data_IF_193597383265
#
_entry.id   IF_193597383265
#
_cell.length_a   1.000
_cell.length_b   1.000
_cell.length_c   1.000
_cell.angle_alpha   90.00
_cell.angle_beta   90.00
_cell.angle_gamma   90.00
#
_symmetry.space_group_name_H-M   'P 1'
#
loop_
_entity.id
_entity.type
_entity.pdbx_description
1 polymer ?
#
# COMPACT_ATOMS: atom_id res chain seq x y z
N UNK A 1 -6.07 -14.65 -6.40
CA UNK A 1 -5.85 -15.67 -7.47
C UNK A 1 -5.24 -16.48 -7.18
N UNK A 2 -5.53 -17.68 -6.03
CA UNK A 2 -4.95 -18.70 -5.68
C UNK A 2 -6.07 -20.17 -5.54
N UNK A 3 -7.44 -19.92 -6.30
CA UNK A 3 -8.22 -20.92 -5.92
C UNK A 3 -8.05 -22.17 -6.77
N UNK A 4 -7.07 -22.60 -6.25
CA UNK A 4 -6.79 -24.15 -6.49
C UNK A 4 -7.34 -25.00 -5.91
N UNK A 5 -8.41 -25.41 -6.58
CA UNK A 5 -9.74 -26.47 -6.29
C UNK A 5 -9.22 -28.39 -6.33
N UNK A 6 -9.52 -28.84 -5.49
CA UNK A 6 -9.67 -30.43 -5.57
C UNK A 6 -8.81 -30.88 -6.82
N UNK A 7 -9.82 -30.28 -7.88
CA UNK A 7 -9.64 -30.99 -9.32
C UNK A 7 -8.48 -30.08 -10.07
N UNK A 8 -8.45 -28.80 -9.74
CA UNK A 8 -6.73 -28.19 -10.03
C UNK A 8 -5.66 -29.31 -9.33
N UNK A 9 -5.65 -29.75 -8.07
CA UNK A 9 -4.43 -29.96 -7.49
C UNK A 9 -4.27 -31.55 -8.46
N UNK A 10 -5.78 -32.79 -8.50
CA UNK A 10 -5.70 -33.76 -9.30
C UNK A 10 -5.14 -33.52 -10.92
N UNK A 11 -5.80 -32.71 -11.55
CA UNK A 11 -4.68 -32.73 -12.69
C UNK A 11 -3.30 -32.32 -12.67
N UNK A 12 -2.80 -31.56 -11.60
CA UNK A 12 -1.14 -31.09 -11.48
C UNK A 12 -0.10 -32.79 -11.19
N UNK A 13 -1.64 -33.34 -10.35
CA UNK A 13 -1.20 -34.80 -9.90
C UNK A 13 -0.68 -35.70 -10.85
N UNK A 14 -1.90 -35.61 -11.36
CA UNK A 14 -1.34 -36.43 -12.97
C UNK A 14 -0.64 -36.14 -13.94
N UNK A 15 -0.16 -34.61 -14.53
CA UNK A 15 0.59 -33.74 -14.98
C UNK A 15 2.66 -34.26 -14.01
N UNK A 16 2.16 -34.82 -12.79
CA UNK A 16 3.41 -34.31 -11.76
C UNK A 16 3.81 -36.28 -12.77
N UNK A 17 2.74 -36.91 -12.55
CA UNK A 17 2.93 -38.19 -12.48
C UNK A 17 3.51 -38.65 -14.26
N UNK A 18 2.93 -38.36 -15.02
CA UNK A 18 3.10 -38.55 -16.79
C UNK A 18 4.72 -38.01 -16.67
N UNK A 19 5.33 -36.60 -16.39
CA UNK A 19 6.68 -36.13 -16.44
C UNK A 19 7.92 -36.34 -15.79
N UNK A 20 7.38 -36.72 -14.62
CA UNK A 20 7.86 -37.05 -13.72
C UNK A 20 8.54 -38.81 -13.62
N UNK A 21 7.26 -39.79 -13.85
CA UNK A 21 7.39 -40.94 -13.26
C UNK A 21 6.62 -40.70 -11.91
N UNK A 22 5.50 -41.62 -12.02
CA UNK A 22 5.28 -42.37 -10.42
C UNK A 22 6.06 -42.95 -9.64
N UNK A 23 7.27 -43.86 -10.26
CA UNK A 23 7.98 -44.39 -9.25
C UNK A 23 9.28 -42.96 -8.54
N UNK A 24 9.45 -42.05 -9.72
CA UNK A 24 10.23 -41.00 -8.87
C UNK A 24 9.83 -40.21 -8.52
N UNK A 25 8.31 -39.80 -8.50
CA UNK A 25 7.44 -39.11 -7.51
C UNK A 25 8.16 -38.89 -5.85
N UNK A 26 7.76 -39.92 -5.39
CA UNK A 26 7.53 -40.13 -4.13
C UNK A 26 9.05 -39.98 -3.21
N UNK A 27 10.67 -40.06 -4.61
CA UNK A 27 11.75 -40.26 -4.30
C UNK A 27 11.90 -38.84 -4.43
N UNK A 28 11.42 -37.82 -5.17
CA UNK A 28 11.24 -36.15 -5.08
C UNK A 28 10.41 -35.78 -3.87
N UNK A 29 9.74 -35.92 -3.23
CA UNK A 29 9.39 -35.77 -2.26
C UNK A 29 9.81 -35.81 -0.99
N UNK A 30 10.70 -37.54 -1.02
CA UNK A 30 11.38 -37.66 0.52
C UNK A 30 12.70 -36.93 -0.03
N UNK A 31 13.42 -36.41 -0.96
CA UNK A 31 14.55 -35.67 -0.76
C UNK A 31 13.87 -34.56 -0.81
N UNK A 32 13.33 -33.71 -1.43
CA UNK A 32 12.91 -32.40 -0.54
C UNK A 32 12.47 -32.44 0.22
N UNK A 33 11.53 -32.77 0.94
CA UNK A 33 11.41 -33.14 2.36
C UNK A 33 12.16 -33.17 3.51
N UNK A 34 13.57 -34.35 3.14
CA UNK A 34 14.88 -34.01 4.20
C UNK A 34 15.52 -32.93 3.90
N UNK A 35 15.35 -32.04 2.71
CA UNK A 35 16.45 -30.97 2.86
C UNK A 35 15.60 -30.11 3.43
N UNK A 36 14.23 -30.13 3.35
CA UNK A 36 13.40 -28.94 4.03
C UNK A 36 13.42 -29.00 5.71
N UNK A 37 13.29 -30.50 5.78
CA UNK A 37 13.62 -31.04 7.12
C UNK A 37 14.98 -30.23 7.74
N UNK A 38 16.29 -30.84 7.28
CA UNK A 38 17.57 -30.26 7.72
C UNK A 38 17.31 -28.90 7.96
N UNK A 39 17.20 -27.83 7.07
CA UNK A 39 17.28 -26.28 7.23
C UNK A 39 15.97 -25.89 8.28
N UNK A 40 15.06 -26.44 8.30
CA UNK A 40 14.38 -26.25 9.43
C UNK A 40 14.58 -26.43 10.38
N UNK A 41 15.38 -27.78 10.48
CA UNK A 41 15.94 -28.03 11.91
C UNK A 41 17.16 -27.04 12.44
N UNK A 42 18.24 -26.56 11.33
CA UNK A 42 18.94 -25.51 11.38
C UNK A 42 18.62 -24.32 11.89
N UNK A 43 17.24 -24.01 11.17
CA UNK A 43 16.51 -22.53 11.67
C UNK A 43 16.29 -22.38 13.50
N UNK A 44 15.40 -23.41 14.05
CA UNK A 44 15.53 -23.70 14.89
C UNK A 44 16.70 -23.68 16.35
N UNK A 45 17.49 -24.64 15.78
CA UNK A 45 18.55 -24.56 16.44
C UNK A 45 19.34 -22.95 16.71
N UNK A 46 19.57 -21.84 15.32
CA UNK A 46 19.92 -20.94 15.15
C UNK A 46 18.96 -20.52 16.06
N UNK A 47 17.66 -20.49 15.87
CA UNK A 47 16.78 -19.52 16.61
C UNK A 47 16.55 -19.43 18.57
N UNK A 48 17.41 -21.07 18.74
CA UNK A 48 17.17 -21.34 19.99
C UNK A 48 19.02 -20.72 21.23
N UNK A 49 19.59 -20.93 19.89
CA UNK A 49 21.22 -20.68 20.08
C UNK A 49 20.91 -18.40 20.33
N UNK A 50 20.17 -17.87 19.61
CA UNK A 50 19.96 -16.64 19.20
C UNK A 50 19.13 -16.18 20.74
N UNK A 51 17.86 -16.95 20.92
CA UNK A 51 16.90 -16.84 22.08
C UNK A 51 17.61 -17.16 22.78
N UNK A 52 18.93 -17.64 22.98
CA UNK A 52 19.63 -17.80 24.39
C UNK A 52 20.95 -16.91 25.20
N UNK A 53 21.05 -15.86 23.61
CA UNK A 53 21.66 -15.16 23.99
C UNK A 53 21.60 -13.77 23.76
N UNK A 54 20.39 -13.59 22.94
CA UNK A 54 19.84 -12.58 22.82
C UNK A 54 18.05 -12.68 23.26
N UNK A 55 17.96 -11.99 24.72
CA UNK A 55 16.59 -11.96 24.95
C UNK A 55 15.51 -11.60 23.66
N UNK A 56 14.90 -12.60 23.16
CA UNK A 56 14.17 -11.98 21.81
C UNK A 56 12.63 -11.56 22.61
N UNK A 57 12.74 -11.48 23.56
CA UNK A 57 11.42 -10.39 23.87
C UNK A 57 11.45 -9.27 23.68
N UNK A 58 12.79 -8.42 23.48
CA UNK A 58 13.09 -7.23 23.15
C UNK A 58 12.39 -7.08 21.32
N UNK A 59 12.77 -8.18 20.79
CA UNK A 59 11.85 -7.91 18.79
C UNK A 59 10.47 -8.08 19.29
N UNK A 60 10.01 -9.24 19.70
CA UNK A 60 8.71 -9.62 19.90
C UNK A 60 7.92 -8.29 20.65
N UNK A 61 8.45 -7.66 21.43
CA UNK A 61 7.85 -6.81 22.09
C UNK A 61 7.97 -5.41 21.44
N UNK A 62 9.31 -5.29 20.48
CA UNK A 62 9.67 -3.96 19.74
C UNK A 62 8.27 -3.95 18.48
N UNK A 63 7.95 -5.16 17.84
CA UNK A 63 7.05 -6.13 16.94
C UNK A 63 5.11 -6.00 17.95
N UNK A 64 5.62 -6.11 18.51
CA UNK A 64 4.28 -5.51 19.60
C UNK A 64 3.53 -4.46 20.09
N UNK A 65 4.53 -3.88 20.31
CA UNK A 65 4.97 -2.55 20.92
C UNK A 65 3.95 -1.51 20.55
N UNK A 66 2.84 -0.83 20.79
CA UNK A 66 2.14 0.33 20.63
C UNK A 66 2.23 1.06 19.58
N UNK A 67 4.23 1.96 19.69
CA UNK A 67 4.52 2.42 18.88
C UNK A 67 4.77 1.95 17.41
N UNK A 68 4.64 0.84 16.48
CA UNK A 68 4.83 0.30 15.41
C UNK A 68 3.26 0.63 15.17
N UNK A 69 2.25 0.38 15.75
CA UNK A 69 0.56 0.38 15.65
C UNK A 69 0.46 1.61 15.94
N UNK A 70 0.63 2.63 16.44
CA UNK A 70 0.33 3.72 16.53
C UNK A 70 1.11 4.91 15.67
N UNK A 71 2.33 4.65 14.76
CA UNK A 71 3.12 5.03 13.61
C UNK A 71 2.27 4.25 12.54
N UNK A 72 1.94 3.14 12.35
CA UNK A 72 0.94 2.66 11.18
C UNK A 72 -0.44 3.62 10.98
N UNK A 73 -0.97 3.73 12.70
CA UNK A 73 -2.15 4.25 12.27
C UNK A 73 -2.15 5.84 12.24
N UNK A 74 -1.34 6.33 12.34
CA UNK A 74 -0.74 8.01 11.90
C UNK A 74 -0.54 8.19 10.55
N UNK A 75 0.15 7.09 9.94
CA UNK A 75 0.45 6.83 8.38
C UNK A 75 -1.07 6.54 7.96
N UNK A 76 -1.63 5.55 8.27
CA UNK A 76 -2.62 5.32 7.41
C UNK A 76 -3.72 6.26 7.95
N UNK A 77 -3.99 7.00 8.90
CA UNK A 77 -4.67 8.74 9.09
C UNK A 77 -4.12 9.67 8.06
N UNK A 78 -2.31 10.04 7.75
CA UNK A 78 -2.37 10.66 7.02
C UNK A 78 -2.60 10.40 5.67
N UNK A 79 -2.21 9.49 5.00
CA UNK A 79 -2.61 8.99 3.85
C UNK A 79 -3.86 8.51 3.37
N UNK A 80 -5.22 8.73 4.65
CA UNK A 80 -6.68 8.47 4.02
C UNK A 80 -6.59 9.99 3.70
N UNK A 81 -6.24 10.90 4.75
CA UNK A 81 -6.66 12.54 4.46
C UNK A 81 -5.99 13.29 3.01
N UNK A 82 -4.85 12.66 2.81
CA UNK A 82 -3.83 13.17 1.27
C UNK A 82 -4.64 12.30 0.30
N UNK A 83 -5.20 11.22 0.71
CA UNK A 83 -6.24 10.22 -0.55
C UNK A 83 -7.61 11.24 -0.61
N UNK A 84 -7.85 11.65 0.06
CA UNK A 84 -9.70 11.78 0.23
C UNK A 84 -9.61 13.50 -0.45
N UNK A 85 -8.70 14.33 -0.07
CA UNK A 85 -8.27 15.63 -0.76
C UNK A 85 -8.94 15.17 -2.58
N UNK A 86 -7.73 14.70 -2.79
CA UNK A 86 -7.83 14.43 -4.57
C UNK A 86 -9.17 13.28 -5.28
N UNK A 87 -9.40 12.53 -4.05
CA UNK A 87 -10.72 11.73 -4.25
C UNK A 87 -12.05 12.78 -4.43
N UNK A 88 -12.57 12.97 -3.63
CA UNK A 88 -13.22 14.10 -3.52
C UNK A 88 -13.33 15.23 -4.42
N UNK A 89 -12.21 15.64 -5.04
CA UNK A 89 -12.07 16.54 -6.32
C UNK A 89 -12.28 15.81 -7.49
N UNK A 90 -12.04 14.59 -7.76
CA UNK A 90 -12.44 13.67 -8.57
C UNK A 90 -13.79 13.40 -8.58
N UNK A 91 -14.05 12.88 -7.68
CA UNK A 91 -15.89 12.76 -7.34
C UNK A 91 -17.08 13.67 -7.84
N UNK A 92 -16.55 14.97 -8.45
CA UNK A 92 -16.90 16.07 -8.06
C UNK A 92 -17.74 15.64 -9.52
N UNK A 93 -19.19 15.68 -10.32
CA UNK A 93 -19.36 14.58 -11.75
C UNK A 93 -18.90 15.98 -12.45
N UNK A 94 -18.23 15.84 -13.74
CA UNK A 94 -18.17 16.71 -14.75
C UNK A 94 -19.72 17.14 -15.45
N UNK A 95 -19.87 18.48 -15.21
CA UNK A 95 -21.09 18.30 -15.86
C UNK A 95 -20.26 18.67 -17.43
N UNK A 96 -20.92 18.06 -18.40
CA UNK A 96 -20.10 18.42 -19.86
C UNK A 96 -21.23 19.50 -20.57
N UNK A 97 -21.98 20.41 -20.00
CA UNK A 97 -22.68 21.48 -20.58
C UNK A 97 -22.84 22.91 -19.96
N UNK A 98 -21.47 23.18 -20.25
CA UNK A 98 -21.54 25.03 -19.73
C UNK A 98 -20.04 25.58 -20.73
N UNK A 99 -20.27 25.08 -21.96
CA UNK A 99 -19.87 26.20 -22.91
C UNK A 99 -20.93 27.07 -23.77
N UNK A 100 -21.82 28.12 -23.44
CA UNK A 100 -22.43 28.97 -23.61
C UNK A 100 -21.87 30.33 -22.72
N UNK A 101 -20.97 30.50 -23.30
CA UNK A 101 -20.09 32.03 -22.71
C UNK A 101 -20.96 32.79 -23.47
N UNK A 102 -21.67 33.89 -22.56
CA UNK A 102 -21.98 35.20 -23.21
C UNK A 102 -20.67 36.06 -24.00
N UNK A 103 -21.45 37.10 -25.22
CA UNK A 103 -21.01 37.55 -25.85
C UNK A 103 -21.05 39.14 -25.59
N UNK A 104 -20.32 39.40 -24.92
CA UNK A 104 -19.63 40.81 -24.52
C UNK A 104 -20.49 41.75 -25.43
N UNK A 105 -21.12 43.01 -25.66
CA UNK A 105 -21.49 44.30 -25.71
C UNK A 105 -21.96 45.01 -24.57
N UNK A 106 -20.85 45.89 -23.95
CA UNK A 106 -21.23 47.05 -22.61
C UNK A 106 -22.03 48.30 -23.41
N UNK A 107 -22.68 48.95 -22.50
CA UNK A 107 -22.82 50.38 -22.55
C UNK A 107 -22.49 51.22 -22.04
N UNK A 108 -22.19 52.14 -22.26
CA UNK A 108 -22.07 53.76 -22.01
C UNK A 108 -21.33 54.43 -20.61
N UNK A 109 -20.27 54.94 -20.73
CA UNK A 109 -19.61 56.93 -20.28
C UNK A 109 -20.14 56.88 -18.68
N UNK A 110 -19.29 58.29 -18.64
CA UNK A 110 -18.84 58.82 -17.71
C UNK A 110 -17.97 58.54 -16.86
N UNK A 111 -16.64 59.16 -16.24
CA UNK A 111 -16.35 60.24 -16.20
C UNK A 111 -16.24 61.13 -14.74
N UNK A 112 -15.02 61.73 -14.24
CA UNK A 112 -15.05 61.88 -13.04
C UNK A 112 -14.89 61.10 -11.93
N UNK A 113 -13.75 61.57 -10.86
CA UNK A 113 -12.37 62.06 -10.42
C UNK A 113 -12.11 60.97 -9.74
N UNK A 114 -10.60 61.24 -9.69
CA UNK A 114 -9.52 61.66 -9.01
C UNK A 114 -9.99 62.22 -7.43
N UNK A 115 -8.60 61.55 -7.07
CA UNK A 115 -8.23 61.97 -5.46
C UNK A 115 -9.39 61.06 -4.43
N UNK A 116 -8.87 60.09 -3.35
CA UNK A 116 -8.63 60.33 -1.87
C UNK A 116 -7.63 59.45 -1.50
N UNK A 117 -6.28 59.57 -1.44
CA UNK A 117 -5.09 59.08 0.20
C UNK A 117 -5.39 57.85 -0.43
N UNK A 118 -3.73 57.24 -0.70
CA UNK A 118 -2.76 56.55 -0.33
C UNK A 118 -1.25 56.97 0.04
N UNK A 119 -1.07 57.29 1.67
CA UNK A 119 0.75 57.39 2.08
C UNK A 119 0.52 56.86 3.38
N UNK A 120 0.60 56.14 3.74
CA UNK A 120 1.53 55.56 3.90
C UNK A 120 2.72 55.82 5.13
N UNK A 121 2.67 55.16 6.48
CA UNK A 121 4.11 55.33 7.35
C UNK A 121 4.80 56.53 6.81
N UNK A 122 4.93 57.16 8.65
CA UNK A 122 6.24 57.97 8.68
C UNK A 122 7.05 56.72 8.75
N UNK A 123 8.04 57.46 8.62
CA UNK A 123 9.35 56.86 9.06
C UNK A 123 10.35 56.08 9.93
N UNK A 124 10.96 56.00 9.20
CA UNK A 124 12.84 56.18 10.32
C UNK A 124 12.73 55.88 11.60
#
# INVERSE_FOLDING_TARGET
>A
MFDIGFTELLLIAVIALVVLGPERLPGAIRTTAYWIGKIKRSFQSAREELEKELDVDGIKRQIHNEQVMKELEKTRSQVTESIKEPLEALNKPIDPDTDRGERDSGGSKSRAQNETEEKKDKSA
#
